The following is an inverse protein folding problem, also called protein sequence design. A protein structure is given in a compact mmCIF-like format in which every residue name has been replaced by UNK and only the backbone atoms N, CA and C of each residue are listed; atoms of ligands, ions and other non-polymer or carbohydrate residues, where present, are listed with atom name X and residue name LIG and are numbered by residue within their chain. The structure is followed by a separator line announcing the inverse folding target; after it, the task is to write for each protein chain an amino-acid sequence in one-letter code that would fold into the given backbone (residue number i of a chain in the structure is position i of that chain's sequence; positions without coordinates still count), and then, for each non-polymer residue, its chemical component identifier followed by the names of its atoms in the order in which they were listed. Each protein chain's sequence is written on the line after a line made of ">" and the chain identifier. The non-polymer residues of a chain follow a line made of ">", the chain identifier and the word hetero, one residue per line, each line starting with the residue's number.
data_IF_890435337761
#
_entry.id   IF_890435337761
#
_cell.length_a   1.000
_cell.length_b   1.000
_cell.length_c   1.000
_cell.angle_alpha   90.00
_cell.angle_beta   90.00
_cell.angle_gamma   90.00
#
_symmetry.space_group_name_H-M   'P 1'
#
loop_
_entity.id
_entity.type
_entity.pdbx_description
1 polymer ?
#
# COMPACT_ATOMS: atom_id res chain seq x y z
N UNK A 1 40.27 16.03 51.40
CA UNK A 1 41.18 16.09 52.94
C UNK A 1 39.79 16.47 53.80
N UNK A 2 40.03 16.20 54.98
CA UNK A 2 38.95 16.14 56.09
C UNK A 2 37.44 16.09 56.18
N UNK A 3 36.52 15.57 56.98
CA UNK A 3 37.07 14.99 58.19
C UNK A 3 36.01 14.58 59.05
N UNK A 4 35.87 13.45 59.92
CA UNK A 4 34.47 12.96 60.53
C UNK A 4 33.84 13.70 61.39
N UNK A 5 32.84 13.59 61.94
CA UNK A 5 32.06 13.08 63.20
C UNK A 5 30.61 12.96 63.07
N UNK A 6 30.00 12.24 63.43
CA UNK A 6 29.70 11.39 64.49
C UNK A 6 28.77 11.54 65.37
N UNK A 7 27.27 10.38 65.26
CA UNK A 7 26.61 9.52 66.27
C UNK A 7 25.50 11.08 67.27
N UNK A 8 24.12 10.57 67.51
CA UNK A 8 23.96 9.31 67.59
C UNK A 8 22.65 9.71 68.81
N UNK A 9 21.60 8.83 69.30
CA UNK A 9 20.52 8.50 69.96
C UNK A 9 19.36 9.90 70.39
N UNK A 10 18.69 9.57 71.23
CA UNK A 10 17.82 9.48 71.61
C UNK A 10 16.06 9.28 72.00
N UNK A 11 15.24 8.30 72.01
CA UNK A 11 14.11 8.38 72.28
C UNK A 11 13.25 9.17 73.31
N UNK A 12 11.86 9.24 72.97
CA UNK A 12 11.06 9.72 73.74
C UNK A 12 9.19 9.58 72.68
N UNK A 13 8.90 8.26 73.32
CA UNK A 13 7.55 8.16 74.01
C UNK A 13 6.60 9.42 74.32
N UNK A 14 5.18 8.89 73.59
CA UNK A 14 3.62 8.58 74.62
C UNK A 14 2.80 9.03 73.56
N UNK A 15 2.34 8.02 73.71
CA UNK A 15 0.95 7.60 73.41
C UNK A 15 -0.42 8.60 73.59
N UNK A 16 -1.52 8.56 72.16
CA UNK A 16 -2.52 9.52 72.80
C UNK A 16 -3.67 8.62 71.48
N UNK A 17 -4.33 7.05 72.22
CA UNK A 17 -5.33 6.85 71.28
C UNK A 17 -6.47 7.96 71.41
N UNK A 18 -7.38 8.09 70.17
CA UNK A 18 -8.94 8.86 70.31
C UNK A 18 -9.34 7.68 69.44
N UNK A 19 -10.46 7.25 69.67
CA UNK A 19 -12.25 7.11 69.32
C UNK A 19 -12.64 6.17 67.70
N UNK A 20 -12.93 5.37 68.02
CA UNK A 20 -13.68 4.49 66.67
C UNK A 20 -14.77 5.79 66.74
N UNK A 21 -15.04 6.25 65.28
CA UNK A 21 -16.60 6.73 65.02
C UNK A 21 -17.24 5.66 63.78
N UNK A 22 -17.99 4.66 63.76
CA UNK A 22 -18.50 4.55 62.61
C UNK A 22 -19.30 5.01 62.40
N UNK A 23 -19.18 5.53 60.79
CA UNK A 23 -19.89 5.92 59.85
C UNK A 23 -20.04 4.65 58.76
N UNK A 24 -21.53 4.48 59.07
CA UNK A 24 -22.47 3.48 58.32
C UNK A 24 -21.58 3.32 56.39
N UNK A 25 -21.33 2.24 55.99
CA UNK A 25 -20.84 1.96 54.34
C UNK A 25 -22.06 2.23 53.86
N UNK A 26 -22.46 3.16 53.23
CA UNK A 26 -23.08 3.09 52.25
C UNK A 26 -23.01 2.41 50.95
N UNK A 27 -23.91 1.40 50.78
CA UNK A 27 -23.63 0.10 49.67
C UNK A 27 -23.99 0.84 48.35
N UNK A 28 -22.71 0.74 47.95
CA UNK A 28 -22.68 1.40 46.81
C UNK A 28 -23.72 0.74 45.43
N UNK A 29 -24.42 1.41 45.14
CA UNK A 29 -25.23 1.28 44.02
C UNK A 29 -24.14 1.75 42.82
N UNK A 30 -23.02 0.98 42.56
CA UNK A 30 -22.55 1.06 41.30
C UNK A 30 -23.19 0.30 39.86
N UNK A 31 -24.18 1.01 39.42
CA UNK A 31 -25.25 0.45 37.96
C UNK A 31 -24.13 0.54 37.35
N UNK A 32 -23.33 -0.48 37.36
CA UNK A 32 -22.70 -1.35 36.26
C UNK A 32 -22.85 -0.93 34.43
N UNK A 33 -23.17 0.53 34.03
CA UNK A 33 -23.34 1.03 33.09
C UNK A 33 -22.16 1.39 32.56
N UNK A 34 -20.65 0.86 32.63
CA UNK A 34 -19.44 1.12 32.38
C UNK A 34 -18.84 0.71 31.28
N UNK A 35 -19.83 1.13 29.86
CA UNK A 35 -19.22 0.67 28.43
C UNK A 35 -19.25 -0.62 28.03
N UNK A 36 -19.53 -0.85 26.97
CA UNK A 36 -19.18 -1.44 26.23
C UNK A 36 -18.00 -0.78 25.41
N UNK A 37 -17.20 -0.44 26.25
CA UNK A 37 -15.62 0.02 25.30
C UNK A 37 -15.39 -1.06 24.35
N UNK A 38 -15.43 -1.13 23.24
CA UNK A 38 -15.24 -1.21 22.36
C UNK A 38 -13.97 -0.87 22.17
N UNK A 39 -13.03 -1.82 22.94
CA UNK A 39 -11.49 -2.10 22.80
C UNK A 39 -10.91 -2.34 21.37
N UNK A 40 -11.45 -1.83 20.32
CA UNK A 40 -11.39 -2.02 18.93
C UNK A 40 -9.31 -1.80 19.22
N UNK A 41 -8.43 -2.41 19.68
CA UNK A 41 -7.15 -2.66 20.22
C UNK A 41 -6.92 -2.52 18.00
N UNK A 42 -5.77 -1.21 18.55
CA UNK A 42 -5.87 -0.46 17.24
C UNK A 42 -4.72 -1.84 16.33
N UNK A 43 -4.37 -2.76 17.21
CA UNK A 43 -3.84 -4.12 16.47
C UNK A 43 -4.76 -4.95 15.59
N UNK A 44 -5.72 -5.06 16.43
CA UNK A 44 -7.01 -5.62 15.61
C UNK A 44 -7.63 -4.71 14.55
N UNK A 45 -8.03 -3.30 14.03
CA UNK A 45 -8.31 -2.77 13.02
C UNK A 45 -6.83 -2.97 12.23
N UNK A 46 -5.70 -3.42 12.49
CA UNK A 46 -4.99 -3.26 11.55
C UNK A 46 -4.99 -4.71 10.90
N UNK A 47 -5.35 -5.49 11.07
CA UNK A 47 -5.64 -7.70 10.82
C UNK A 47 -6.69 -7.00 10.08
N UNK A 48 -7.75 -6.71 10.42
CA UNK A 48 -9.27 -6.46 9.63
C UNK A 48 -9.08 -5.45 8.54
N UNK A 49 -8.24 -4.55 8.44
CA UNK A 49 -7.97 -3.48 7.22
C UNK A 49 -7.22 -4.04 6.70
N UNK A 50 -5.70 -5.37 6.65
CA UNK A 50 -4.96 -6.11 5.75
C UNK A 50 -5.99 -6.97 5.35
N UNK A 51 -6.77 -7.75 6.30
CA UNK A 51 -7.89 -8.54 5.48
C UNK A 51 -8.71 -8.23 4.51
N UNK A 52 -9.40 -7.15 4.79
CA UNK A 52 -9.92 -6.33 3.55
C UNK A 52 -9.11 -5.72 2.18
N UNK A 53 -8.20 -5.28 3.04
CA UNK A 53 -6.99 -5.38 1.48
C UNK A 53 -7.01 -6.27 0.55
N UNK A 54 -6.69 -7.56 1.28
CA UNK A 54 -5.83 -8.46 0.37
C UNK A 54 -6.88 -9.44 -0.29
N UNK A 55 -8.39 -9.52 0.42
CA UNK A 55 -9.60 -10.05 -0.15
C UNK A 55 -10.16 -8.92 -1.26
N UNK A 56 -10.26 -8.18 -1.10
CA UNK A 56 -9.90 -6.75 -2.25
C UNK A 56 -9.01 -6.75 -3.66
N UNK A 57 -7.68 -7.19 -3.27
CA UNK A 57 -6.55 -7.44 -4.26
C UNK A 57 -7.13 -8.50 -4.78
N UNK A 58 -7.02 -9.80 -4.03
CA UNK A 58 -7.88 -10.91 -5.25
C UNK A 58 -9.08 -10.72 -5.84
N UNK A 59 -10.07 -10.32 -5.28
CA UNK A 59 -11.44 -10.28 -6.14
C UNK A 59 -11.31 -9.06 -7.17
N UNK A 60 -10.67 -7.96 -7.00
CA UNK A 60 -10.27 -6.98 -8.16
C UNK A 60 -9.21 -7.36 -9.37
N UNK A 61 -8.07 -8.28 -9.20
CA UNK A 61 -7.80 -9.01 -9.50
C UNK A 61 -7.97 -9.82 -10.87
N UNK A 62 -9.05 -11.11 -9.81
CA UNK A 62 -9.39 -11.77 -10.36
C UNK A 62 -10.41 -11.35 -11.55
N UNK A 63 -11.66 -10.28 -11.42
CA UNK A 63 -12.38 -9.75 -11.90
C UNK A 63 -11.79 -9.01 -13.08
N UNK A 64 -10.88 -8.05 -12.80
CA UNK A 64 -10.08 -7.22 -14.05
C UNK A 64 -9.74 -8.05 -14.92
N UNK A 65 -8.86 -9.28 -14.29
CA UNK A 65 -8.06 -9.55 -15.19
C UNK A 65 -9.10 -10.67 -16.40
N UNK A 66 -10.16 -11.35 -15.60
CA UNK A 66 -11.16 -12.24 -16.34
C UNK A 66 -11.91 -10.51 -17.35
N UNK A 67 -12.10 -9.46 -16.98
CA UNK A 67 -11.99 -8.68 -18.37
C UNK A 67 -10.79 -8.76 -19.40
N UNK A 68 -9.80 -7.93 -19.10
CA UNK A 68 -8.95 -7.70 -19.93
C UNK A 68 -8.54 -9.42 -20.83
N UNK A 69 -8.87 -10.64 -20.28
CA UNK A 69 -8.68 -11.82 -21.11
C UNK A 69 -9.99 -11.25 -22.34
N UNK A 70 -11.25 -10.91 -22.08
CA UNK A 70 -12.75 -10.48 -23.50
C UNK A 70 -11.86 -9.01 -24.19
N UNK A 71 -11.15 -8.20 -23.43
CA UNK A 71 -10.73 -6.93 -23.73
C UNK A 71 -9.38 -7.45 -24.93
N UNK A 72 -8.76 -8.71 -24.61
CA UNK A 72 -7.39 -8.63 -24.90
C UNK A 72 -7.84 -9.72 -26.61
N UNK A 73 -8.77 -9.86 -26.25
CA UNK A 73 -9.50 -11.24 -27.44
C UNK A 73 -10.19 -10.38 -28.54
N UNK A 74 -11.29 -9.39 -28.07
CA UNK A 74 -11.36 -8.76 -28.78
C UNK A 74 -10.54 -7.73 -29.59
N UNK A 75 -9.34 -7.22 -29.12
CA UNK A 75 -8.61 -6.17 -29.22
C UNK A 75 -7.90 -7.54 -30.70
N UNK A 76 -7.06 -8.55 -30.32
CA UNK A 76 -6.28 -9.49 -31.26
C UNK A 76 -7.17 -9.49 -32.40
N UNK A 77 -8.39 -9.69 -32.63
CA UNK A 77 -9.16 -9.93 -33.63
C UNK A 77 -9.55 -8.99 -34.48
N UNK A 78 -10.04 -7.69 -33.62
CA UNK A 78 -10.45 -6.57 -34.48
C UNK A 78 -9.62 -5.51 -34.70
N UNK A 79 -8.68 -5.14 -33.82
CA UNK A 79 -7.88 -3.92 -33.52
C UNK A 79 -6.66 -4.61 -33.23
N UNK A 80 -5.59 -5.18 -33.46
CA UNK A 80 -4.49 -5.83 -33.03
C UNK A 80 -3.13 -4.45 -32.54
N UNK A 81 -3.30 -3.17 -33.33
CA UNK A 81 -2.59 -2.08 -33.13
C UNK A 81 -2.74 -1.52 -32.39
N UNK A 82 -3.62 -1.56 -31.60
CA UNK A 82 -4.19 -0.82 -30.18
C UNK A 82 -4.37 -1.98 -28.78
N UNK A 83 -3.69 -3.22 -28.76
CA UNK A 83 -3.81 -4.60 -28.03
C UNK A 83 -3.04 -4.30 -26.66
N UNK A 84 -2.01 -3.28 -27.04
CA UNK A 84 -1.14 -3.56 -25.80
C UNK A 84 -1.20 -2.25 -24.73
N UNK A 85 -1.87 -1.24 -25.75
CA UNK A 85 -2.38 -0.10 -25.20
C UNK A 85 -4.24 -0.34 -24.29
N UNK A 86 -4.55 -0.88 -25.02
CA UNK A 86 -6.17 -1.49 -24.23
C UNK A 86 -5.93 -2.24 -22.74
N UNK A 87 -4.57 -3.37 -22.92
CA UNK A 87 -4.50 -4.11 -21.61
C UNK A 87 -3.75 -2.98 -21.07
N UNK A 88 -2.70 -2.14 -20.88
CA UNK A 88 -2.76 -1.07 -20.45
C UNK A 88 -3.44 -0.41 -19.58
N UNK A 89 -4.28 -0.11 -20.44
CA UNK A 89 -5.75 0.58 -19.83
C UNK A 89 -6.31 -0.05 -18.73
N UNK A 90 -6.41 -1.32 -18.94
CA UNK A 90 -7.14 -2.17 -17.66
C UNK A 90 -6.64 -2.42 -16.34
N UNK A 91 -4.46 -2.40 -16.60
CA UNK A 91 -4.18 -1.93 -15.42
C UNK A 91 -4.39 -0.85 -14.68
N UNK A 92 -4.72 0.29 -15.55
CA UNK A 92 -4.56 1.81 -15.02
C UNK A 92 -6.14 1.68 -14.39
N UNK A 93 -7.23 0.96 -14.41
CA UNK A 93 -8.58 0.45 -14.36
C UNK A 93 -8.47 0.15 -12.85
N UNK A 94 -7.78 -0.87 -12.72
CA UNK A 94 -7.12 -2.06 -11.41
C UNK A 94 -6.55 -1.16 -10.36
N UNK A 95 -5.62 -0.54 -11.07
CA UNK A 95 -4.63 0.82 -9.88
C UNK A 95 -5.68 1.49 -9.31
N UNK A 96 -6.35 2.64 -10.21
CA UNK A 96 -7.45 3.31 -9.86
C UNK A 96 -8.83 2.62 -9.14
N UNK A 97 -9.07 1.44 -9.00
CA UNK A 97 -10.23 0.69 -8.24
C UNK A 97 -9.42 0.25 -6.77
N UNK A 98 -8.08 0.20 -7.18
CA UNK A 98 -7.80 -0.24 -5.55
C UNK A 98 -7.34 0.93 -4.95
N UNK A 99 -7.24 1.94 -5.21
CA UNK A 99 -7.20 3.33 -4.21
C UNK A 99 -8.49 3.91 -3.70
N UNK A 100 -9.45 3.32 -5.10
CA UNK A 100 -10.89 3.94 -4.92
C UNK A 100 -11.30 3.58 -3.71
N UNK A 101 -11.43 2.09 -3.69
CA UNK A 101 -11.94 1.08 -2.85
C UNK A 101 -10.97 0.76 -1.28
N UNK A 102 -9.93 1.02 -1.83
CA UNK A 102 -8.36 0.91 -0.68
C UNK A 102 -9.19 1.60 0.89
N UNK A 103 -8.53 0.48 2.08
CA UNK A 103 -9.24 0.60 3.58
C UNK A 103 -8.08 2.34 3.74
N UNK A 104 -8.80 3.30 3.88
CA UNK A 104 -8.19 4.88 4.74
C UNK A 104 -7.53 5.18 3.86
N UNK A 105 -7.38 5.35 2.80
CA UNK A 105 -6.23 5.49 1.57
C UNK A 105 -7.11 6.93 0.68
N UNK A 106 -6.14 7.94 1.16
CA UNK A 106 -6.38 9.39 0.50
C UNK A 106 -5.37 9.56 -0.34
N UNK A 107 -5.32 9.93 -1.63
CA UNK A 107 -4.21 10.44 -3.08
C UNK A 107 -4.80 11.88 -3.34
N UNK A 108 -3.31 12.58 -3.58
CA UNK A 108 -3.62 13.80 -4.41
C UNK A 108 -2.00 14.12 -5.05
N UNK A 109 -2.96 13.96 -6.79
CA UNK A 109 -1.96 14.02 -8.02
C UNK A 109 -1.93 15.55 -8.15
N UNK A 110 -0.26 15.73 -7.82
CA UNK A 110 -0.58 17.21 -8.34
C UNK A 110 0.85 17.60 -9.56
N UNK A 111 0.59 18.14 -10.05
CA UNK A 111 1.69 18.07 -11.51
C UNK A 111 1.11 17.73 -12.17
N UNK A 112 -0.20 16.91 -12.73
CA UNK A 112 -0.58 16.26 -13.45
C UNK A 112 -0.25 16.99 -14.75
N UNK A 113 -0.19 18.78 -14.94
CA UNK A 113 -0.23 19.61 -15.99
C UNK A 113 1.15 19.18 -16.33
N UNK A 114 2.12 18.73 -16.04
CA UNK A 114 3.87 18.38 -16.61
C UNK A 114 3.77 16.89 -17.38
N UNK A 115 2.49 16.35 -17.51
CA UNK A 115 2.72 15.47 -18.32
C UNK A 115 2.59 15.64 -19.49
N UNK A 116 3.53 15.51 -20.31
CA UNK A 116 3.11 15.73 -21.95
C UNK A 116 2.12 15.46 -22.81
N UNK A 117 1.58 16.06 -23.43
CA UNK A 117 0.38 15.39 -24.22
C UNK A 117 0.26 14.36 -25.20
N UNK A 118 -0.71 13.96 -25.47
CA UNK A 118 -0.84 12.32 -25.79
C UNK A 118 -0.18 12.47 -27.07
N UNK A 119 -0.10 13.54 -28.19
CA UNK A 119 0.47 14.08 -29.11
C UNK A 119 2.11 13.97 -28.89
N UNK A 120 2.53 14.62 -28.02
CA UNK A 120 3.89 14.70 -27.40
C UNK A 120 5.21 14.04 -27.71
N UNK A 121 6.48 14.13 -27.62
CA UNK A 121 7.26 13.19 -28.19
C UNK A 121 7.58 12.07 -26.45
N UNK A 122 7.98 11.09 -26.85
CA UNK A 122 7.76 9.96 -25.84
C UNK A 122 8.74 9.95 -24.61
N UNK A 123 8.23 10.07 -23.27
CA UNK A 123 9.38 10.26 -22.26
C UNK A 123 9.63 9.02 -21.35
N UNK A 124 10.56 9.40 -20.45
CA UNK A 124 10.60 8.22 -19.70
C UNK A 124 10.64 8.77 -18.28
N UNK A 125 9.46 8.00 -17.51
CA UNK A 125 8.92 8.58 -15.88
C UNK A 125 9.78 7.53 -15.51
N UNK A 126 10.45 8.64 -14.11
CA UNK A 126 11.76 8.20 -12.84
C UNK A 126 11.20 8.34 -12.04
N UNK A 127 10.53 7.20 -10.79
CA UNK A 127 9.97 7.22 -9.60
C UNK A 127 10.85 7.11 -8.54
N UNK A 128 10.86 7.34 -7.62
CA UNK A 128 11.59 6.90 -6.65
C UNK A 128 10.62 5.81 -5.83
N UNK A 129 11.02 4.54 -5.48
CA UNK A 129 11.05 3.61 -4.71
C UNK A 129 10.94 3.78 -3.36
N UNK A 130 9.26 3.69 -2.84
CA UNK A 130 9.18 4.39 -1.61
C UNK A 130 8.20 3.19 -1.14
N UNK A 131 7.27 2.02 -1.53
CA UNK A 131 6.51 1.01 -1.43
C UNK A 131 6.22 0.44 -2.64
N UNK A 132 5.48 -0.91 -1.65
CA UNK A 132 4.67 -1.43 -2.84
C UNK A 132 3.53 -1.21 -3.65
N UNK A 133 3.15 -0.27 -2.71
CA UNK A 133 1.83 0.66 -3.62
C UNK A 133 2.21 1.26 -4.79
N UNK A 134 3.46 2.22 -4.76
CA UNK A 134 3.90 2.81 -6.38
C UNK A 134 3.41 2.07 -7.42
N UNK A 135 3.32 0.99 -7.68
CA UNK A 135 3.16 -0.08 -8.31
C UNK A 135 1.16 0.50 -8.91
N UNK A 136 0.08 0.52 -7.98
CA UNK A 136 -1.24 1.06 -8.67
C UNK A 136 -0.73 2.72 -7.83
N UNK A 137 -0.09 3.28 -7.62
CA UNK A 137 0.29 4.85 -7.21
C UNK A 137 0.35 5.44 -9.03
N UNK A 138 1.17 4.92 -9.69
CA UNK A 138 1.87 5.50 -10.80
C UNK A 138 0.75 5.20 -12.02
N UNK A 139 -0.17 4.20 -12.01
CA UNK A 139 -1.86 4.51 -12.83
C UNK A 139 -1.98 5.38 -12.31
N UNK A 140 -2.39 6.12 -11.03
CA UNK A 140 -3.15 7.09 -10.39
C UNK A 140 -2.51 8.54 -11.94
N UNK A 141 -1.30 8.62 -11.66
CA UNK A 141 -0.87 9.68 -12.27
C UNK A 141 -1.08 9.26 -14.18
N UNK A 142 -1.21 8.52 -14.86
CA UNK A 142 -2.12 8.13 -15.77
C UNK A 142 -1.05 8.10 -17.04
N UNK A 143 -1.53 8.40 -18.49
CA UNK A 143 -0.64 8.10 -19.61
C UNK A 143 -0.49 6.81 -20.15
N UNK A 144 0.04 6.32 -21.20
CA UNK A 144 0.13 5.10 -21.73
C UNK A 144 1.91 4.47 -21.31
N UNK A 145 2.24 4.21 -20.56
CA UNK A 145 3.44 3.67 -20.20
C UNK A 145 3.69 2.08 -20.11
N UNK A 146 4.89 1.74 -20.40
CA UNK A 146 5.50 0.57 -20.08
C UNK A 146 6.10 -0.11 -19.09
N UNK A 147 6.04 -0.39 -18.01
CA UNK A 147 6.71 -1.17 -17.02
C UNK A 147 8.34 -2.11 -17.25
N UNK A 148 9.46 -1.33 -16.49
CA UNK A 148 10.41 -2.01 -16.75
C UNK A 148 10.53 -2.55 -15.10
N UNK A 149 10.41 -4.16 -15.14
CA UNK A 149 10.24 -4.71 -14.26
C UNK A 149 11.53 -6.32 -13.72
N UNK A 150 11.27 -6.58 -12.58
CA UNK A 150 12.00 -7.77 -12.75
C UNK A 150 11.19 -8.88 -13.10
N UNK A 151 12.23 -9.92 -14.00
CA UNK A 151 11.65 -11.23 -14.48
C UNK A 151 10.80 -11.71 -13.22
N UNK A 152 10.73 -11.82 -12.44
CA UNK A 152 10.24 -12.85 -11.44
C UNK A 152 8.91 -12.15 -11.11
N UNK A 153 8.25 -11.34 -11.28
CA UNK A 153 6.96 -10.11 -11.84
C UNK A 153 6.22 -10.64 -12.86
N UNK A 154 6.76 -11.35 -13.83
CA UNK A 154 5.92 -11.94 -14.65
C UNK A 154 6.26 -13.27 -14.79
N UNK A 155 6.19 -14.08 -13.63
CA UNK A 155 6.07 -15.48 -13.25
C UNK A 155 4.92 -15.30 -12.37
N UNK A 156 4.57 -14.60 -12.02
CA UNK A 156 3.26 -14.49 -11.05
C UNK A 156 2.18 -14.84 -12.01
N UNK A 157 1.15 -15.62 -11.60
CA UNK A 157 -0.26 -15.90 -12.62
C UNK A 157 -0.74 -14.39 -12.87
N UNK A 158 -1.44 -14.61 -13.77
CA UNK A 158 -2.19 -13.31 -14.00
C UNK A 158 -1.97 -12.25 -13.68
N UNK A 159 -1.41 -11.59 -13.00
CA UNK A 159 -0.60 -10.41 -13.42
C UNK A 159 0.71 -10.49 -14.42
N UNK A 160 1.54 -11.70 -14.26
CA UNK A 160 2.59 -11.88 -14.85
C UNK A 160 1.85 -11.71 -16.60
N UNK A 161 0.89 -12.26 -16.52
CA UNK A 161 0.20 -12.59 -17.78
C UNK A 161 -0.24 -11.20 -18.82
N UNK A 162 -0.59 -10.40 -17.75
CA UNK A 162 -1.06 -9.22 -17.84
C UNK A 162 -0.24 -8.07 -18.33
N UNK A 163 0.89 -8.08 -17.96
CA UNK A 163 2.00 -7.51 -17.93
C UNK A 163 2.70 -7.80 -19.42
N UNK A 164 2.73 -9.14 -19.59
CA UNK A 164 3.08 -9.57 -20.84
C UNK A 164 1.96 -9.18 -21.98
N UNK A 165 0.76 -9.05 -22.20
CA UNK A 165 -0.18 -8.12 -22.68
C UNK A 165 0.09 -7.29 -23.12
N UNK A 166 0.07 -6.25 -21.60
CA UNK A 166 0.49 -4.85 -21.55
C UNK A 166 2.00 -4.37 -22.62
N UNK A 167 2.82 -5.59 -22.83
CA UNK A 167 3.71 -5.02 -23.43
C UNK A 167 5.12 -4.39 -22.55
N UNK A 168 5.14 -4.89 -21.03
CA UNK A 168 5.85 -4.55 -20.16
C UNK A 168 7.15 -4.98 -20.42
N UNK A 169 8.03 -4.79 -20.42
CA UNK A 169 10.03 -4.90 -20.22
C UNK A 169 10.13 -5.42 -19.14
N UNK A 170 10.36 -6.97 -19.55
CA UNK A 170 11.07 -7.76 -18.06
C UNK A 170 12.92 -7.51 -17.90
N UNK A 171 13.31 -7.94 -16.86
CA UNK A 171 14.90 -7.28 -17.33
C UNK A 171 15.41 -8.61 -15.71
N UNK A 172 16.53 -8.89 -16.07
CA UNK A 172 16.99 -10.04 -15.12
C UNK A 172 18.39 -9.20 -14.47
N UNK A 173 18.31 -9.22 -12.96
CA UNK A 173 19.37 -8.58 -12.72
C UNK A 173 21.15 -9.48 -12.62
N UNK A 174 21.96 -9.03 -12.67
CA UNK A 174 23.25 -9.49 -12.84
C UNK A 174 23.83 -10.52 -14.51
N UNK A 175 22.71 -10.43 -15.30
CA UNK A 175 22.36 -10.99 -16.37
C UNK A 175 22.51 -9.42 -17.63
N UNK A 176 24.05 -9.12 -18.25
CA UNK A 176 24.27 -8.16 -18.82
C UNK A 176 23.37 -8.23 -20.31
N UNK A 177 22.81 -9.52 -20.99
CA UNK A 177 22.18 -9.23 -22.01
C UNK A 177 21.28 -9.41 -21.71
N UNK A 178 20.39 -9.66 -20.73
CA UNK A 178 18.88 -9.46 -20.21
C UNK A 178 18.50 -7.71 -19.53
N UNK A 179 19.86 -7.28 -19.74
CA UNK A 179 20.16 -5.67 -19.31
C UNK A 179 19.56 -4.69 -20.36
N UNK A 180 20.26 -5.31 -21.96
CA UNK A 180 20.56 -4.58 -23.03
C UNK A 180 19.48 -5.18 -23.85
N UNK A 181 18.52 -6.19 -23.85
CA UNK A 181 17.50 -6.25 -24.80
C UNK A 181 16.43 -5.68 -23.80
N UNK A 182 16.49 -5.63 -22.52
CA UNK A 182 15.30 -4.44 -21.76
C UNK A 182 15.25 -2.86 -22.32
N UNK A 183 16.69 -2.62 -22.52
CA UNK A 183 17.33 -1.16 -22.96
C UNK A 183 16.72 -1.19 -24.33
N UNK A 184 17.20 -2.18 -25.16
CA UNK A 184 16.74 -2.23 -26.85
C UNK A 184 15.03 -2.20 -27.27
N UNK A 185 14.13 -3.26 -25.83
CA UNK A 185 13.57 -3.14 -26.51
C UNK A 185 12.38 -1.92 -25.59
N UNK A 186 12.80 -1.21 -24.68
CA UNK A 186 12.26 0.44 -24.51
C UNK A 186 12.61 1.40 -25.75
N UNK A 187 13.41 1.36 -26.08
CA UNK A 187 14.33 2.17 -26.89
C UNK A 187 13.05 1.81 -28.24
N UNK A 188 13.07 0.91 -28.57
CA UNK A 188 11.02 0.36 -29.67
C UNK A 188 10.26 0.61 -29.59
N UNK A 189 9.94 1.12 -28.22
CA UNK A 189 8.72 1.21 -27.46
C UNK A 189 8.78 3.08 -27.67
N UNK A 190 9.56 3.14 -27.18
CA UNK A 190 9.97 5.24 -27.98
C UNK A 190 10.26 5.48 -29.04
N UNK A 191 10.39 4.44 -29.93
CA UNK A 191 10.31 4.77 -31.27
C UNK A 191 8.89 4.81 -32.02
N UNK A 192 7.84 3.77 -31.46
CA UNK A 192 6.81 3.81 -31.60
C UNK A 192 5.54 5.01 -31.57
N UNK A 193 6.08 5.96 -30.67
CA UNK A 193 5.20 6.61 -29.46
C UNK A 193 4.05 5.68 -28.63
#
# INVERSE_FOLDING_TARGET
>A
MFRRRDTSLTSGVRNKAQSKTWTARKPSLACSSMTLRIFWDKRMLKYILAAYFWILFIATTCVLFSWLAVVHLYHKLFKPERLSEASHDVAVLWGRTLFALGPAWTHKVRGRENLPAVDAEPYVMVANHSSTADIWALFLVGGQFRWLSKDAMFKVPLVGQAMRWAGYVSVTRGNKQSQYQAIETSRQWLRKG
#
